data_IF_609241876225
#
_entry.id   IF_609241876225
#
_cell.length_a   1.000
_cell.length_b   1.000
_cell.length_c   1.000
_cell.angle_alpha   90.00
_cell.angle_beta   90.00
_cell.angle_gamma   90.00
#
_symmetry.space_group_name_H-M   'P 1'
#
loop_
_entity.id
_entity.type
_entity.pdbx_description
1 polymer ?
#
# COMPACT_ATOMS: atom_id res chain seq x y z
N UNK A 1 -8.45 -11.80 -5.42
CA UNK A 1 -6.41 -11.14 -5.69
C UNK A 1 -7.38 -9.82 -5.43
N UNK A 2 -6.66 -9.11 -4.55
CA UNK A 2 -6.78 -7.45 -4.37
C UNK A 2 -6.67 -6.67 -5.27
N UNK A 3 -6.48 -5.35 -5.40
CA UNK A 3 -6.08 -4.50 -6.09
C UNK A 3 -5.93 -3.28 -5.57
N UNK A 4 -4.56 -2.71 -5.73
CA UNK A 4 -4.48 -0.79 -5.52
C UNK A 4 -4.59 -0.12 -6.16
N UNK A 5 -5.37 0.92 -6.05
CA UNK A 5 -5.51 2.13 -6.70
C UNK A 5 -5.16 3.36 -5.82
N UNK A 6 -4.62 4.42 -6.79
CA UNK A 6 -4.32 5.58 -6.13
C UNK A 6 -5.55 5.91 -5.89
N UNK A 7 -5.85 6.49 -4.49
CA UNK A 7 -6.86 7.09 -3.73
C UNK A 7 -7.49 8.01 -4.62
N UNK A 8 -6.69 9.19 -4.85
CA UNK A 8 -7.05 10.39 -5.07
C UNK A 8 -7.58 10.22 -6.58
N UNK A 9 -7.38 9.55 -7.33
CA UNK A 9 -7.07 9.56 -8.75
C UNK A 9 -7.85 8.61 -9.91
N UNK A 10 -7.95 7.40 -9.10
CA UNK A 10 -8.78 6.08 -8.85
C UNK A 10 -7.78 5.08 -10.23
N UNK A 11 -6.62 5.71 -10.36
CA UNK A 11 -5.67 4.97 -11.27
C UNK A 11 -5.54 3.97 -10.56
N UNK A 12 -5.25 2.43 -11.80
CA UNK A 12 -4.91 1.32 -10.86
C UNK A 12 -3.71 0.64 -11.12
N UNK A 13 -2.98 0.52 -9.30
CA UNK A 13 -1.54 1.04 -9.47
C UNK A 13 -1.23 -0.82 -9.76
N UNK A 14 -1.93 -2.10 -9.22
CA UNK A 14 -1.59 -3.34 -9.86
C UNK A 14 -2.49 -4.30 -8.63
N UNK A 15 -2.37 -5.59 -8.95
CA UNK A 15 -2.92 -6.62 -8.22
C UNK A 15 -1.94 -7.14 -6.95
N UNK A 16 -2.39 -7.19 -5.90
CA UNK A 16 -1.81 -8.10 -4.87
C UNK A 16 -1.90 -9.27 -4.51
N UNK A 17 -1.24 -9.52 -3.48
CA UNK A 17 -2.23 -10.88 -2.68
C UNK A 17 -3.17 -10.77 -1.82
N UNK A 18 -3.47 -11.77 -0.92
CA UNK A 18 -4.24 -11.47 0.00
C UNK A 18 -3.19 -11.19 1.03
N UNK A 19 -2.57 -12.29 0.84
CA UNK A 19 -1.00 -12.23 2.60
C UNK A 19 -1.00 -11.11 2.29
N UNK A 20 -0.46 -10.33 0.81
CA UNK A 20 0.00 -8.76 0.98
C UNK A 20 -0.71 -7.55 1.30
N UNK A 21 -2.43 -7.67 1.11
CA UNK A 21 -3.27 -7.08 2.06
C UNK A 21 -3.03 -7.07 3.46
N UNK A 22 -3.06 -8.18 3.71
CA UNK A 22 -3.12 -8.85 5.44
C UNK A 22 -1.86 -8.26 5.93
N UNK A 23 -0.82 -8.19 5.19
CA UNK A 23 0.05 -7.76 5.93
C UNK A 23 0.31 -5.80 5.94
N UNK A 24 -0.31 -5.27 4.88
CA UNK A 24 -0.72 -3.91 5.01
C UNK A 24 -1.72 -3.62 6.13
N UNK A 25 -2.68 -4.51 6.38
CA UNK A 25 -3.64 -3.97 7.54
C UNK A 25 -3.10 -4.55 8.90
N UNK A 26 -1.92 -5.38 9.01
CA UNK A 26 -1.34 -5.17 10.57
C UNK A 26 -0.51 -4.53 10.57
N UNK A 27 0.23 -3.82 9.64
CA UNK A 27 1.03 -2.72 9.98
C UNK A 27 0.97 -1.53 9.91
N UNK A 28 -0.44 -1.24 8.92
CA UNK A 28 -1.08 0.22 9.23
C UNK A 28 -2.32 0.63 10.34
N UNK A 29 -2.26 1.02 11.30
CA UNK A 29 -3.24 1.61 11.79
C UNK A 29 -4.72 2.08 11.30
N UNK A 30 -5.68 1.04 10.78
CA UNK A 30 -7.20 1.66 10.44
C UNK A 30 -7.93 2.64 11.47
N UNK A 31 -8.39 3.38 11.25
CA UNK A 31 -9.19 4.23 12.26
C UNK A 31 -10.66 3.49 12.49
N UNK A 32 -11.28 2.78 11.15
CA UNK A 32 -12.16 2.24 10.94
C UNK A 32 -12.62 1.06 10.70
N UNK A 33 -13.07 -0.10 10.94
CA UNK A 33 -13.07 -1.34 10.18
C UNK A 33 -13.60 -1.26 9.01
N UNK A 34 -13.97 -0.31 8.29
CA UNK A 34 -14.82 0.36 6.84
C UNK A 34 -13.61 1.49 5.94
N UNK A 35 -12.63 1.57 6.70
CA UNK A 35 -11.39 2.69 5.99
C UNK A 35 -10.83 1.54 5.25
N UNK A 36 -10.58 1.91 3.81
CA UNK A 36 -10.28 1.05 2.95
C UNK A 36 -8.81 1.98 2.40
N UNK A 37 -8.64 2.81 2.47
CA UNK A 37 -7.01 3.58 2.30
C UNK A 37 -6.09 3.76 3.67
N UNK A 38 -4.66 4.10 2.72
CA UNK A 38 -3.96 4.04 3.48
C UNK A 38 -3.20 4.87 3.16
N UNK A 39 -2.50 5.57 3.82
CA UNK A 39 -1.52 7.06 3.51
C UNK A 39 0.19 5.91 3.29
N UNK A 40 0.49 6.07 2.12
CA UNK A 40 1.82 5.66 2.30
C UNK A 40 3.52 7.02 1.67
N UNK A 41 4.21 6.70 2.71
CA UNK A 41 5.34 7.74 2.19
C UNK A 41 6.44 6.97 1.61
N UNK A 42 7.99 7.22 1.81
CA UNK A 42 9.08 6.24 1.85
C UNK A 42 9.29 6.03 2.58
N UNK A 43 9.25 6.36 4.53
CA UNK A 43 9.29 6.24 5.52
C UNK A 43 8.39 4.55 5.58
N UNK A 44 7.04 4.93 5.35
CA UNK A 44 6.94 3.68 5.40
C UNK A 44 7.28 2.30 4.25
N UNK A 45 7.50 2.81 3.68
CA UNK A 45 8.23 1.38 2.65
C UNK A 45 9.69 1.68 3.27
N UNK A 46 10.46 2.01 4.00
CA UNK A 46 11.71 1.44 4.88
C UNK A 46 11.06 0.43 6.10
N UNK A 47 10.07 1.16 6.54
CA UNK A 47 9.30 0.27 7.62
C UNK A 47 9.09 -1.15 7.10
N UNK A 48 8.46 -0.83 6.22
CA UNK A 48 7.56 -2.30 5.77
C UNK A 48 9.19 -3.61 5.22
N UNK A 49 9.94 -2.49 4.49
CA UNK A 49 11.26 -3.79 4.50
C UNK A 49 11.78 -4.14 5.49
N UNK A 50 11.62 -3.83 6.89
CA UNK A 50 12.52 -4.24 7.85
C UNK A 50 11.25 -4.79 8.70
N UNK A 51 10.02 -4.86 8.74
CA UNK A 51 9.15 -5.54 9.01
C UNK A 51 9.11 -7.48 8.02
N UNK A 52 9.91 -7.07 7.02
CA UNK A 52 9.91 -8.18 6.16
C UNK A 52 8.93 -8.75 4.99
N UNK A 53 8.56 -7.41 4.39
CA UNK A 53 7.38 -7.34 3.56
C UNK A 53 7.88 -8.14 2.46
N UNK A 54 6.74 -8.82 1.46
CA UNK A 54 7.27 -8.68 0.07
C UNK A 54 7.64 -7.86 -0.54
N UNK A 55 8.68 -8.91 -1.16
CA UNK A 55 9.42 -7.28 -2.10
C UNK A 55 8.78 -7.27 -3.32
N UNK A 56 8.09 -8.05 -3.68
CA UNK A 56 6.46 -7.23 -4.54
C UNK A 56 6.15 -6.38 -4.44
N UNK A 57 5.19 -6.21 -3.18
CA UNK A 57 4.91 -5.42 -2.97
C UNK A 57 5.63 -3.83 -2.85
N UNK A 58 6.78 -3.99 -1.99
CA UNK A 58 7.26 -3.28 -1.85
C UNK A 58 7.79 -2.30 -2.98
N UNK A 59 8.01 -2.98 -4.24
CA UNK A 59 8.62 -2.69 -5.73
C UNK A 59 7.27 -2.01 -6.22
N UNK A 60 6.10 -2.42 -6.18
CA UNK A 60 4.83 -1.55 -6.26
C UNK A 60 4.57 -0.33 -5.93
N UNK A 61 4.71 -0.47 -4.56
CA UNK A 61 4.23 0.89 -3.96
C UNK A 61 5.23 1.77 -3.96
N UNK A 62 6.51 1.60 -4.03
CA UNK A 62 7.77 2.08 -4.82
C UNK A 62 7.52 2.95 -6.00
N UNK A 63 7.26 2.00 -6.85
CA UNK A 63 6.16 2.42 -8.57
C UNK A 63 5.38 3.55 -8.35
N UNK A 64 4.06 3.50 -7.46
CA UNK A 64 3.29 4.39 -7.37
C UNK A 64 3.62 5.99 -6.70
N UNK A 65 4.42 5.25 -5.97
CA UNK A 65 5.27 6.94 -5.32
C UNK A 65 5.84 7.77 -6.69
N UNK A 66 5.94 6.85 -7.68
CA UNK A 66 6.83 7.79 -8.75
C UNK A 66 7.76 8.83 -8.59
N UNK A 67 8.53 9.15 -7.11
CA UNK A 67 9.24 10.06 -7.12
C UNK A 67 8.74 11.22 -6.08
N UNK A 68 6.90 10.93 -6.18
CA UNK A 68 6.55 11.86 -5.22
C UNK A 68 7.18 11.58 -3.59
N UNK A 69 6.56 12.62 -2.45
CA UNK A 69 6.84 12.07 -1.09
C UNK A 69 5.76 11.00 -0.92
N UNK A 70 4.30 11.27 -0.96
CA UNK A 70 3.27 10.54 -0.60
C UNK A 70 2.48 10.20 -1.52
N UNK A 71 1.54 9.45 -0.86
CA UNK A 71 0.50 9.22 -1.57
C UNK A 71 -0.87 8.01 -1.16
N UNK A 72 -1.69 8.32 -1.02
CA UNK A 72 -2.90 7.53 -0.90
C UNK A 72 -3.57 6.49 -1.93
N UNK A 73 -3.48 5.50 -1.03
CA UNK A 73 -3.93 4.02 -1.80
C UNK A 73 -5.18 3.21 -1.06
N UNK A 74 -5.79 3.00 -1.99
CA UNK A 74 -7.31 2.18 -1.47
C UNK A 74 -6.74 0.48 -2.34
N UNK A 75 -8.10 -0.43 -1.89
CA UNK A 75 -8.07 -1.68 -1.92
C UNK A 75 -9.30 -2.12 -2.68
N UNK A 76 -9.64 -3.28 -3.48
CA UNK A 76 -10.89 -3.25 -4.19
C UNK A 76 -10.48 -5.11 -4.47
#
# INVERSE_FOLDING_TARGET
MPKLYNATTGAELGEITDEQLEFLQDQLEEESAEDQDYYINQETLEYFAEQGADRALIDLLQAALAGRAEIDIRWD
#
